data_IF_515701780024
#
_entry.id   IF_515701780024
#
_cell.length_a   1.000
_cell.length_b   1.000
_cell.length_c   1.000
_cell.angle_alpha   90.00
_cell.angle_beta   90.00
_cell.angle_gamma   90.00
#
_symmetry.space_group_name_H-M   'P 1'
#
loop_
_entity.id
_entity.type
_entity.pdbx_description
1 polymer ?
#
# COMPACT_ATOMS: atom_id res chain seq x y z
N UNK A 1 -30.10 -2.58 -20.02
CA UNK A 1 -29.85 -1.46 -19.25
C UNK A 1 -28.86 -0.82 -19.17
N UNK A 2 -28.76 0.23 -20.24
CA UNK A 2 -27.22 0.94 -20.38
C UNK A 2 -26.45 1.20 -19.36
N UNK A 3 -25.82 0.46 -19.30
CA UNK A 3 -24.33 0.96 -18.45
C UNK A 3 -23.81 2.58 -18.95
N UNK A 4 -24.74 3.58 -18.35
CA UNK A 4 -24.15 4.93 -18.31
C UNK A 4 -22.56 4.50 -17.56
N UNK A 5 -21.20 4.71 -18.74
CA UNK A 5 -19.96 5.13 -17.86
C UNK A 5 -20.54 6.41 -17.41
N UNK A 6 -20.22 6.86 -16.05
CA UNK A 6 -20.02 7.97 -15.58
C UNK A 6 -18.60 8.29 -16.42
N UNK A 7 -18.90 9.50 -17.09
CA UNK A 7 -17.49 10.36 -17.81
C UNK A 7 -16.34 10.29 -16.84
N UNK A 8 -15.24 9.98 -17.24
CA UNK A 8 -14.10 9.90 -16.68
C UNK A 8 -13.80 11.73 -16.01
N UNK A 9 -13.62 12.01 -14.80
CA UNK A 9 -13.69 13.26 -14.34
C UNK A 9 -12.55 14.24 -15.35
N UNK A 10 -12.32 15.29 -16.07
CA UNK A 10 -11.30 15.96 -16.53
C UNK A 10 -10.67 16.91 -15.98
N UNK A 11 -11.37 17.28 -14.99
CA UNK A 11 -10.67 18.44 -13.95
C UNK A 11 -10.10 17.69 -12.76
N UNK A 12 -9.64 18.34 -11.57
CA UNK A 12 -10.14 17.79 -10.18
C UNK A 12 -11.41 18.28 -9.64
N UNK A 13 -12.13 19.59 -10.27
CA UNK A 13 -13.53 19.87 -9.65
C UNK A 13 -14.22 19.00 -10.24
N UNK A 14 -14.79 18.01 -11.23
CA UNK A 14 -15.17 17.68 -11.36
C UNK A 14 -15.26 16.07 -10.85
N UNK A 15 -14.26 15.68 -10.73
CA UNK A 15 -13.48 14.76 -9.39
C UNK A 15 -14.58 14.75 -8.29
N UNK A 16 -14.11 16.06 -7.78
CA UNK A 16 -14.12 16.53 -6.24
C UNK A 16 -16.25 16.45 -6.41
N UNK A 17 -16.66 17.28 -7.53
CA UNK A 17 -18.74 17.23 -7.56
C UNK A 17 -18.94 15.56 -7.70
N UNK A 18 -18.04 14.77 -8.46
CA UNK A 18 -18.45 13.42 -8.28
C UNK A 18 -18.81 12.70 -7.16
N UNK A 19 -17.43 12.68 -6.42
CA UNK A 19 -17.19 12.12 -5.19
C UNK A 19 -18.16 13.05 -3.65
N UNK A 20 -18.17 14.26 -4.03
CA UNK A 20 -19.43 15.08 -3.45
C UNK A 20 -20.85 14.31 -3.41
N UNK A 21 -21.12 14.31 -4.71
CA UNK A 21 -22.79 14.17 -4.77
C UNK A 21 -22.73 12.61 -4.56
N UNK A 22 -21.68 11.65 -5.02
CA UNK A 22 -22.25 9.83 -4.60
C UNK A 22 -22.01 9.39 -3.13
N UNK A 23 -21.10 10.37 -2.18
CA UNK A 23 -20.33 10.12 -0.91
C UNK A 23 -20.80 11.09 0.22
N UNK A 24 -20.73 12.06 0.02
CA UNK A 24 -20.70 13.95 1.00
C UNK A 24 -21.75 14.43 1.12
N UNK A 25 -22.81 14.03 0.03
CA UNK A 25 -23.96 15.19 0.26
C UNK A 25 -24.69 15.50 1.37
N UNK A 26 -24.84 14.52 2.39
CA UNK A 26 -25.37 14.41 3.99
C UNK A 26 -24.56 14.62 4.90
N UNK A 27 -23.33 14.47 4.38
CA UNK A 27 -21.89 14.27 5.72
C UNK A 27 -21.32 15.93 5.69
N UNK A 28 -21.09 16.74 4.37
CA UNK A 28 -20.48 17.83 4.29
C UNK A 28 -21.72 18.76 4.10
N UNK A 29 -21.39 19.67 4.81
CA UNK A 29 -22.46 21.50 4.62
C UNK A 29 -21.61 22.27 3.68
N UNK A 30 -22.56 23.35 3.20
CA UNK A 30 -22.05 24.06 2.36
C UNK A 30 -20.12 24.69 2.48
N UNK A 31 -20.00 25.14 3.91
CA UNK A 31 -19.06 25.48 4.35
C UNK A 31 -17.59 24.23 4.11
N UNK A 32 -18.10 23.36 4.34
CA UNK A 32 -17.03 22.20 4.14
C UNK A 32 -16.80 21.91 2.76
N UNK A 33 -17.95 21.93 1.74
CA UNK A 33 -17.69 22.22 0.41
C UNK A 33 -17.25 22.85 0.10
N UNK A 34 -16.92 23.97 0.04
CA UNK A 34 -16.75 24.97 -0.37
C UNK A 34 -15.07 25.03 0.20
N UNK A 35 -14.37 25.22 1.30
CA UNK A 35 -13.31 24.43 1.64
C UNK A 35 -12.59 23.44 0.98
N UNK A 36 -13.07 22.13 0.89
CA UNK A 36 -12.38 21.40 0.11
C UNK A 36 -12.64 21.40 -1.38
N UNK A 37 -13.65 21.92 -2.27
CA UNK A 37 -13.56 22.91 -3.51
C UNK A 37 -12.07 23.40 -3.69
N UNK A 38 -12.01 24.46 -3.02
CA UNK A 38 -10.90 25.79 -2.88
C UNK A 38 -9.86 24.99 -2.36
N UNK A 39 -9.36 24.34 -1.64
CA UNK A 39 -8.28 23.44 -1.39
C UNK A 39 -7.83 22.65 -2.30
N UNK A 40 -8.57 21.74 -2.90
CA UNK A 40 -8.38 20.77 -4.47
C UNK A 40 -7.71 21.58 -5.35
N UNK A 41 -8.64 22.35 -5.51
CA UNK A 41 -8.04 23.72 -6.77
C UNK A 41 -6.99 24.39 -6.70
N UNK A 42 -7.18 25.35 -5.54
CA UNK A 42 -5.74 25.88 -4.64
C UNK A 42 -4.15 25.21 -4.86
N UNK A 43 -4.41 23.53 -4.25
CA UNK A 43 -3.63 22.80 -4.31
C UNK A 43 -3.03 22.22 -6.19
N UNK A 44 -4.15 21.96 -6.81
CA UNK A 44 -3.62 21.56 -8.18
C UNK A 44 -3.21 22.90 -8.94
N UNK A 45 -3.51 23.84 -8.97
CA UNK A 45 -3.49 25.21 -9.59
C UNK A 45 -1.59 25.54 -8.94
N UNK A 46 -1.36 25.56 -7.97
CA UNK A 46 0.08 25.98 -7.25
C UNK A 46 1.07 24.76 -7.21
N UNK A 47 0.60 23.53 -7.19
CA UNK A 47 1.34 22.56 -7.16
C UNK A 47 1.96 22.39 -5.86
N UNK A 48 1.08 22.79 -5.04
CA UNK A 48 2.26 23.64 -3.59
C UNK A 48 0.77 23.25 -1.88
N UNK A 49 0.77 22.61 -0.90
CA UNK A 49 0.10 22.51 0.38
C UNK A 49 0.29 23.94 1.18
N UNK A 50 1.02 24.72 0.72
CA UNK A 50 1.42 25.85 1.74
C UNK A 50 -0.09 26.66 1.46
N UNK A 51 -0.44 26.89 2.72
CA UNK A 51 -2.10 27.68 2.62
C UNK A 51 -1.89 29.17 1.96
N UNK A 52 -0.21 29.58 2.08
CA UNK A 52 -0.46 31.32 1.67
C UNK A 52 0.12 30.73 -0.06
N UNK A 53 0.40 29.79 -0.15
CA UNK A 53 0.94 29.65 -2.10
C UNK A 53 -0.76 29.65 -2.61
N UNK A 54 -1.74 28.54 -2.23
CA UNK A 54 -2.99 28.06 -2.24
C UNK A 54 -3.79 29.76 -2.40
N UNK A 55 -3.89 30.45 -1.05
CA UNK A 55 -5.16 31.37 -1.05
C UNK A 55 -4.62 32.38 -2.58
N UNK A 56 -3.37 32.61 -2.47
CA UNK A 56 -2.74 33.01 -3.82
C UNK A 56 -3.28 32.77 -4.94
N UNK A 57 -2.84 31.83 -5.07
CA UNK A 57 -3.15 30.55 -6.42
C UNK A 57 -4.83 30.85 -6.54
N UNK A 58 -6.07 30.75 -5.29
CA UNK A 58 -7.10 31.37 -5.59
C UNK A 58 -8.19 32.22 -6.18
N UNK A 59 -6.83 33.35 -5.81
CA UNK A 59 -7.18 34.82 -6.52
C UNK A 59 -9.02 35.61 -6.01
N UNK A 60 -8.99 35.07 -4.68
CA UNK A 60 -10.99 35.80 -4.43
C UNK A 60 -10.48 37.13 -4.31
N UNK A 61 -11.60 37.58 -4.76
CA UNK A 61 -11.50 39.16 -4.33
C UNK A 61 -11.84 39.87 -3.38
N UNK A 62 -11.30 38.37 -1.98
CA UNK A 62 -11.16 39.35 -0.47
C UNK A 62 -9.95 39.69 -0.16
N UNK A 63 -9.77 40.11 0.67
CA UNK A 63 -8.03 40.30 1.34
C UNK A 63 -7.78 38.59 1.19
N UNK A 64 -6.07 38.84 0.70
CA UNK A 64 -5.47 37.87 0.94
C UNK A 64 -5.65 36.76 2.55
N UNK A 65 -5.31 37.68 3.26
CA UNK A 65 -5.34 37.25 4.91
C UNK A 65 -7.03 36.40 5.08
N UNK A 66 -7.96 36.90 4.63
CA UNK A 66 -9.51 36.48 4.91
C UNK A 66 -9.60 34.95 4.33
N UNK A 67 -8.95 34.92 2.70
CA UNK A 67 -8.92 33.44 2.54
C UNK A 67 -8.31 32.38 2.93
N UNK A 68 -6.67 32.94 3.74
CA UNK A 68 -6.27 32.45 4.51
C UNK A 68 -6.40 31.72 5.66
N UNK A 69 -7.09 32.99 6.48
CA UNK A 69 -7.80 32.70 7.61
C UNK A 69 -8.98 31.88 7.31
N UNK A 70 -9.82 31.95 6.41
CA UNK A 70 -10.63 31.04 6.17
C UNK A 70 -10.48 29.69 5.66
N UNK A 71 -9.48 29.30 5.28
CA UNK A 71 -9.03 27.60 4.74
C UNK A 71 -8.78 27.16 5.97
N UNK A 72 -7.57 28.00 6.37
CA UNK A 72 -6.85 27.75 8.00
C UNK A 72 -7.71 26.88 8.99
N UNK A 73 -9.04 27.64 9.24
CA UNK A 73 -10.04 27.18 10.25
C UNK A 73 -10.74 26.04 10.28
N UNK A 74 -10.92 25.66 8.81
CA UNK A 74 -11.77 24.44 8.36
C UNK A 74 -10.73 23.51 8.26
N UNK A 75 -9.09 23.90 7.77
CA UNK A 75 -8.33 22.37 7.78
C UNK A 75 -8.02 21.36 8.82
N UNK A 76 -8.16 22.24 10.15
CA UNK A 76 -8.22 21.27 11.42
C UNK A 76 -9.61 20.57 11.93
N UNK A 77 -10.36 20.68 10.76
CA UNK A 77 -11.71 19.95 11.10
C UNK A 77 -11.95 18.64 10.63
N UNK A 78 -11.80 17.85 11.70
CA UNK A 78 -11.14 16.37 12.02
C UNK A 78 -13.00 15.67 11.22
N UNK A 79 -13.80 16.09 11.22
CA UNK A 79 -15.52 15.77 10.57
C UNK A 79 -15.35 15.91 9.57
N UNK A 80 -14.52 16.94 8.25
CA UNK A 80 -14.69 17.06 7.27
C UNK A 80 -13.51 16.16 7.07
N UNK A 81 -12.44 16.28 7.07
CA UNK A 81 -11.53 15.46 6.82
C UNK A 81 -11.53 14.02 6.62
N UNK A 82 -12.38 13.30 8.01
CA UNK A 82 -12.87 11.82 7.93
C UNK A 82 -14.01 11.39 6.87
N UNK A 83 -15.11 12.82 6.66
CA UNK A 83 -16.17 12.25 5.94
C UNK A 83 -15.80 12.44 4.43
N UNK A 84 -14.24 13.36 3.87
CA UNK A 84 -13.78 13.63 2.76
C UNK A 84 -12.98 12.08 2.45
N UNK A 85 -11.95 11.60 3.62
CA UNK A 85 -11.26 10.68 3.34
C UNK A 85 -11.96 9.23 3.17
N UNK A 86 -12.97 8.96 3.60
CA UNK A 86 -13.72 7.89 3.52
C UNK A 86 -14.57 7.93 2.02
N UNK A 87 -14.99 8.85 1.81
CA UNK A 87 -15.88 9.30 0.38
C UNK A 87 -14.62 8.94 -0.34
N UNK A 88 -13.43 9.30 -0.80
CA UNK A 88 -12.19 8.98 -1.35
C UNK A 88 -12.09 7.68 -1.61
N UNK A 89 -12.02 6.81 -0.76
CA UNK A 89 -11.99 5.97 -0.19
C UNK A 89 -12.79 4.86 -0.45
N UNK A 90 -14.30 5.03 -0.63
CA UNK A 90 -14.96 4.27 -1.12
C UNK A 90 -15.47 4.54 -2.56
N UNK A 91 -15.01 5.08 -3.07
CA UNK A 91 -14.66 5.55 -4.35
C UNK A 91 -13.29 4.74 -4.82
N UNK A 92 -12.72 4.63 -4.51
CA UNK A 92 -11.26 3.70 -4.60
C UNK A 92 -11.71 2.27 -4.85
N UNK A 93 -12.40 2.19 -3.47
CA UNK A 93 -12.49 0.40 -2.90
C UNK A 93 -13.99 0.13 -4.02
N UNK A 94 -14.46 0.82 -5.17
CA UNK A 94 -15.35 0.49 -5.67
C UNK A 94 -14.92 -0.58 -6.83
N UNK A 95 -13.80 -0.26 -6.93
CA UNK A 95 -12.79 -0.95 -8.06
C UNK A 95 -12.00 -2.37 -7.65
N UNK A 96 -12.28 -2.23 -6.47
CA UNK A 96 -11.30 -3.12 -5.71
C UNK A 96 -12.49 -4.74 -6.41
N UNK A 97 -11.76 -5.52 -6.86
CA UNK A 97 -12.29 -7.29 -7.08
C UNK A 97 -11.59 -8.00 -5.97
N UNK A 98 -12.21 -9.11 -5.95
CA UNK A 98 -11.95 -10.63 -5.39
C UNK A 98 -9.86 -10.51 -5.32
N UNK A 99 -9.76 -10.66 -6.90
CA UNK A 99 -8.11 -10.49 -7.08
C UNK A 99 -7.55 -9.61 -7.57
N UNK A 100 -7.88 -8.04 -7.11
CA UNK A 100 -6.72 -6.89 -7.23
C UNK A 100 -6.26 -7.10 -6.16
N UNK A 101 -4.72 -6.44 -6.56
CA UNK A 101 -3.58 -6.45 -5.81
C UNK A 101 -3.99 -5.22 -4.75
N UNK A 102 -3.81 -4.88 -3.27
CA UNK A 102 -3.24 -4.23 -2.67
C UNK A 102 -2.56 -4.32 -2.22
N UNK A 103 -1.28 -3.33 -2.68
CA UNK A 103 -0.09 -3.42 -2.83
C UNK A 103 0.14 -2.56 -1.18
N UNK A 104 0.67 -2.87 -0.16
CA UNK A 104 0.77 -2.45 1.08
C UNK A 104 2.64 -1.84 1.22
N UNK A 105 3.09 -0.73 0.98
CA UNK A 105 4.41 -0.34 1.55
C UNK A 105 4.40 0.51 2.42
N UNK A 106 5.52 1.04 3.04
CA UNK A 106 5.97 1.94 3.84
C UNK A 106 6.89 2.62 3.66
N UNK A 107 7.21 4.53 4.10
CA UNK A 107 8.31 4.93 3.13
C UNK A 107 8.18 6.38 4.66
N UNK A 108 9.77 6.96 4.99
CA UNK A 108 9.55 8.11 5.94
C UNK A 108 9.16 9.44 4.89
N UNK A 109 8.30 10.17 5.66
CA UNK A 109 8.02 11.43 5.11
C UNK A 109 8.94 12.18 6.30
N UNK A 110 10.35 12.41 5.51
CA UNK A 110 11.83 13.81 6.31
C UNK A 110 10.88 14.75 6.37
N UNK A 111 11.14 15.41 7.37
CA UNK A 111 10.88 17.00 7.88
C UNK A 111 12.42 17.57 8.54
N UNK A 112 13.37 17.11 7.79
CA UNK A 112 14.44 17.92 8.05
C UNK A 112 14.73 19.16 8.79
N UNK A 113 13.58 20.06 8.02
CA UNK A 113 13.77 21.71 8.84
C UNK A 113 12.28 22.23 9.89
N UNK A 114 12.04 21.02 10.38
CA UNK A 114 10.81 21.13 11.14
C UNK A 114 11.03 21.67 12.21
N UNK A 115 11.01 22.83 13.14
CA UNK A 115 11.07 23.49 14.06
C UNK A 115 9.67 23.25 15.21
N UNK A 116 8.58 22.93 14.64
CA UNK A 116 7.58 22.92 15.51
C UNK A 116 6.23 22.40 14.76
N UNK A 117 6.39 20.83 14.89
CA UNK A 117 5.35 19.84 14.08
C UNK A 117 4.79 19.24 15.41
N UNK A 118 3.18 18.93 15.62
CA UNK A 118 2.92 17.79 16.57
C UNK A 118 3.46 16.62 15.99
N UNK A 119 3.59 16.03 17.34
CA UNK A 119 4.29 14.07 17.21
C UNK A 119 5.64 14.24 16.19
N UNK A 120 6.02 14.88 16.10
CA UNK A 120 7.65 14.93 15.31
C UNK A 120 8.12 14.03 16.17
N UNK A 121 8.44 12.91 15.11
CA UNK A 121 9.81 11.66 15.71
C UNK A 121 11.07 12.22 14.99
N UNK A 122 11.98 11.56 15.84
CA UNK A 122 13.38 11.84 15.78
C UNK A 122 13.89 13.08 16.61
N UNK A 123 15.31 13.13 17.19
CA UNK A 123 15.93 14.13 17.68
C UNK A 123 17.16 14.61 16.98
N UNK A 124 17.21 15.93 16.58
CA UNK A 124 18.58 15.85 15.69
C UNK A 124 19.86 15.42 16.37
N UNK A 125 19.83 16.11 18.18
CA UNK A 125 20.84 15.79 19.10
C UNK A 125 21.22 14.15 18.92
N UNK A 126 20.29 13.43 18.38
CA UNK A 126 20.57 11.70 18.33
C UNK A 126 20.88 11.31 17.12
N UNK A 127 21.33 12.59 15.80
CA UNK A 127 21.09 11.87 14.54
C UNK A 127 19.80 11.56 14.14
N UNK A 128 19.06 11.54 14.55
CA UNK A 128 17.95 10.56 14.08
C UNK A 128 17.08 11.65 12.95
N UNK A 129 16.26 10.74 12.18
CA UNK A 129 15.70 11.74 11.06
C UNK A 129 14.47 12.11 11.49
N UNK A 130 14.17 13.23 11.54
CA UNK A 130 12.95 14.28 11.89
C UNK A 130 11.85 13.53 10.77
N UNK A 131 11.03 13.26 11.26
CA UNK A 131 9.90 12.57 10.50
C UNK A 131 8.91 11.87 10.65
N UNK A 132 7.95 11.24 10.20
CA UNK A 132 6.80 10.31 10.36
C UNK A 132 6.96 9.18 9.04
N UNK A 133 6.30 8.24 8.96
CA UNK A 133 6.24 7.37 8.76
C UNK A 133 5.11 6.82 7.81
N UNK A 134 5.18 6.73 6.64
CA UNK A 134 3.83 6.72 5.85
C UNK A 134 3.48 5.03 5.46
N UNK A 135 2.32 4.51 5.29
CA UNK A 135 1.92 3.52 4.88
C UNK A 135 0.61 3.69 3.68
N UNK A 136 1.46 3.34 2.61
CA UNK A 136 -0.19 3.73 1.59
C UNK A 136 -0.15 2.17 0.92
N UNK A 137 -1.76 2.31 0.67
CA UNK A 137 -2.35 0.81 -0.15
C UNK A 137 -2.66 1.44 -1.35
N UNK A 138 -1.91 0.64 -2.55
CA UNK A 138 -2.43 1.15 -3.96
C UNK A 138 -3.01 -0.16 -4.34
N UNK A 139 -3.91 -0.09 -5.08
CA UNK A 139 -4.47 -1.00 -6.14
C UNK A 139 -3.92 -1.39 -7.36
N UNK A 140 -3.94 -2.58 -7.91
CA UNK A 140 -3.66 -2.74 -9.11
C UNK A 140 -4.60 -4.27 -9.61
N UNK A 141 -4.86 -4.41 -10.81
CA UNK A 141 -5.78 -5.45 -11.26
C UNK A 141 -4.53 -6.23 -12.17
N UNK A 142 -4.81 -7.31 -12.08
CA UNK A 142 -3.84 -8.39 -12.96
C UNK A 142 -3.44 -7.83 -13.78
N UNK A 143 -2.26 -8.00 -14.50
CA UNK A 143 -2.17 -7.29 -15.96
C UNK A 143 -2.19 -6.16 -16.29
N UNK A 144 -2.85 -5.46 -15.35
CA UNK A 144 -2.75 -3.93 -15.74
C UNK A 144 -1.47 -3.08 -14.98
N UNK A 145 -0.86 -2.00 -16.21
CA UNK A 145 0.15 -1.36 -16.08
C UNK A 145 -0.58 -0.08 -15.10
N UNK A 146 -1.91 -0.04 -14.19
CA UNK A 146 -2.25 1.06 -13.93
C UNK A 146 -2.48 0.58 -12.13
N UNK A 147 -1.88 2.08 -11.42
CA UNK A 147 -2.08 1.64 -10.17
C UNK A 147 -3.00 2.95 -9.44
N UNK A 148 -3.54 2.56 -8.96
CA UNK A 148 -4.79 3.36 -8.19
C UNK A 148 -4.54 3.74 -6.53
N UNK A 149 -4.52 4.43 -6.62
CA UNK A 149 -4.09 4.69 -4.42
C UNK A 149 -5.35 4.98 -3.91
N UNK A 150 -5.43 3.82 -3.22
CA UNK A 150 -6.45 3.74 -2.32
C UNK A 150 -6.40 4.36 -0.79
N UNK A 151 -5.76 4.11 -0.53
CA UNK A 151 -5.53 5.09 1.29
C UNK A 151 -4.15 4.99 1.92
N UNK A 152 -3.71 6.29 2.10
CA UNK A 152 -2.32 6.69 2.93
C UNK A 152 -2.64 6.90 4.76
N UNK A 153 -1.56 6.74 4.79
CA UNK A 153 -1.51 7.06 6.67
C UNK A 153 -0.40 7.33 7.35
N UNK A 154 -0.54 8.55 7.77
CA UNK A 154 0.81 9.12 8.57
C UNK A 154 0.23 9.30 9.98
N UNK A 155 1.89 8.44 10.15
CA UNK A 155 2.20 8.55 12.08
C UNK A 155 3.39 9.01 12.25
N UNK A 156 4.23 8.86 13.59
CA UNK A 156 4.66 8.65 14.06
C UNK A 156 4.99 7.70 15.53
N UNK A 157 5.84 7.50 16.21
CA UNK A 157 5.61 6.90 17.41
C UNK A 157 5.53 8.28 18.79
N UNK A 158 5.71 8.86 18.40
CA UNK A 158 4.75 10.43 19.61
C UNK A 158 3.73 10.67 19.52
N UNK A 159 2.81 9.58 18.24
CA UNK A 159 1.14 10.31 18.37
C UNK A 159 0.71 8.97 19.38
N UNK A 160 -0.61 9.74 20.13
CA UNK A 160 -1.35 9.13 20.98
C UNK A 160 -1.79 7.51 20.95
N UNK A 161 -1.90 6.86 21.73
CA UNK A 161 -1.92 5.38 21.52
C UNK A 161 -0.91 4.35 20.59
N UNK A 162 0.36 5.14 20.07
CA UNK A 162 1.44 4.61 19.22
C UNK A 162 1.31 3.30 20.54
N UNK A 163 2.04 2.05 19.35
CA UNK A 163 2.11 0.60 19.66
C UNK A 163 3.54 0.39 19.18
N UNK A 164 3.39 0.17 18.03
CA UNK A 164 3.97 -0.58 17.02
C UNK A 164 3.76 -0.24 15.63
N UNK A 165 4.89 -0.25 14.40
CA UNK A 165 4.22 0.02 13.23
C UNK A 165 3.47 -0.96 12.43
N UNK A 166 3.77 -2.44 13.36
CA UNK A 166 2.41 -3.51 12.66
C UNK A 166 1.38 -3.21 13.23
N UNK A 167 1.04 -2.56 14.24
CA UNK A 167 -0.38 -2.18 14.50
C UNK A 167 -0.67 -1.38 13.74
N UNK A 168 0.32 -0.07 13.30
CA UNK A 168 -0.68 1.10 12.38
C UNK A 168 -0.68 0.52 11.10
N UNK A 169 -0.22 -0.61 10.55
CA UNK A 169 0.00 -0.88 9.34
C UNK A 169 -1.33 -1.84 9.31
N UNK A 170 -1.77 -2.60 10.30
CA UNK A 170 -2.79 -3.44 10.44
C UNK A 170 -4.05 -2.76 10.55
N UNK A 171 -4.10 -1.50 11.02
CA UNK A 171 -5.24 -0.75 11.30
C UNK A 171 -5.90 0.13 9.45
N UNK A 172 -4.12 0.21 9.05
CA UNK A 172 -4.58 1.08 7.81
C UNK A 172 -5.33 -0.33 6.54
N UNK A 173 -4.70 -1.29 6.99
CA UNK A 173 -5.32 -2.23 5.97
C UNK A 173 -6.88 -2.63 6.13
N UNK A 174 -7.34 -3.02 7.62
CA UNK A 174 -8.39 -2.84 7.81
C UNK A 174 -9.63 -1.91 7.76
N UNK A 175 -9.09 -0.26 7.80
CA UNK A 175 -9.76 0.21 7.08
C UNK A 175 -10.09 0.08 5.84
N UNK A 176 -9.45 -0.24 5.26
CA UNK A 176 -9.22 -0.47 3.44
C UNK A 176 -10.15 -1.38 3.32
N UNK A 177 -10.05 -2.59 3.47
CA UNK A 177 -11.00 -4.13 3.70
C UNK A 177 -12.30 -3.79 4.23
N UNK A 178 -12.64 -3.14 5.29
CA UNK A 178 -13.76 -2.33 5.56
C UNK A 178 -14.47 -1.83 4.60
N UNK A 179 -13.86 -0.56 3.61
CA UNK A 179 -14.62 -0.20 2.31
C UNK A 179 -14.83 -1.21 1.15
N UNK A 180 -13.71 -2.11 0.97
CA UNK A 180 -13.56 -3.03 0.00
C UNK A 180 -14.46 -4.50 0.07
N UNK A 181 -15.17 -4.34 1.43
CA UNK A 181 -15.91 -5.56 1.90
C UNK A 181 -15.08 -6.21 1.68
N UNK A 182 -13.93 -6.80 2.27
CA UNK A 182 -12.90 -8.01 2.46
C UNK A 182 -12.60 -8.24 1.03
N UNK A 183 -12.60 -7.86 0.17
CA UNK A 183 -12.05 -7.54 -1.16
C UNK A 183 -11.21 -7.57 -1.57
N UNK A 184 -10.22 -8.06 -2.35
CA UNK A 184 -8.25 -7.57 -2.77
C UNK A 184 -7.20 -8.85 -1.78
N UNK A 185 -6.08 -8.82 -2.71
CA UNK A 185 -5.33 -9.59 -1.84
C UNK A 185 -4.04 -8.92 -1.78
N UNK A 186 -3.67 -8.64 -0.16
CA UNK A 186 -3.08 -7.52 -0.01
C UNK A 186 -1.51 -8.42 -0.27
N UNK A 187 -0.94 -7.71 -1.01
CA UNK A 187 0.75 -7.95 -1.13
C UNK A 187 1.58 -6.96 -0.51
N UNK A 188 2.06 -7.47 0.38
CA UNK A 188 3.34 -6.94 1.21
C UNK A 188 4.39 -6.68 1.12
N UNK A 189 5.27 -5.49 0.53
CA UNK A 189 6.18 -5.35 0.01
C UNK A 189 6.88 -5.33 0.85
N UNK A 190 8.23 -6.45 1.06
CA UNK A 190 9.43 -6.61 1.56
C UNK A 190 10.55 -5.60 2.08
N UNK A 191 10.87 -4.72 0.38
CA UNK A 191 11.59 -4.00 0.39
C UNK A 191 10.81 -3.04 1.06
N UNK A 192 9.55 -2.18 1.29
CA UNK A 192 9.50 -1.00 2.42
C UNK A 192 8.94 -1.57 3.30
N UNK A 193 8.11 -2.39 3.79
CA UNK A 193 7.85 -2.97 5.52
C UNK A 193 9.21 -3.82 6.20
N UNK A 194 9.77 -3.50 7.03
CA UNK A 194 10.64 -4.40 8.13
C UNK A 194 10.37 -6.07 8.19
N UNK A 195 10.87 -7.05 8.32
CA UNK A 195 10.70 -8.14 8.47
C UNK A 195 10.21 -8.36 9.55
N UNK A 196 10.08 -7.72 11.18
CA UNK A 196 9.59 -7.25 12.80
C UNK A 196 8.00 -7.04 11.98
N UNK A 197 7.67 -6.49 11.04
CA UNK A 197 6.23 -5.32 10.31
C UNK A 197 5.49 -6.53 9.47
N UNK A 198 6.30 -7.29 8.84
CA UNK A 198 5.62 -8.42 7.88
C UNK A 198 5.54 -9.79 8.82
N UNK A 199 6.07 -10.18 9.34
CA UNK A 199 6.01 -11.39 10.68
C UNK A 199 4.58 -11.22 10.98
N UNK A 200 4.69 -10.14 11.55
CA UNK A 200 3.31 -9.95 12.80
C UNK A 200 2.58 -9.48 11.73
N UNK A 201 2.36 -9.15 10.78
CA UNK A 201 1.23 -8.97 9.73
C UNK A 201 0.46 -9.64 9.42
N UNK A 202 1.31 -11.39 9.08
CA UNK A 202 0.86 -12.18 8.67
C UNK A 202 0.43 -13.10 9.92
N UNK A 203 0.95 -13.00 11.07
CA UNK A 203 0.67 -14.14 12.61
C UNK A 203 -0.74 -13.34 12.64
N UNK A 204 -0.81 -12.12 12.75
CA UNK A 204 -1.95 -11.38 13.05
C UNK A 204 -3.21 -11.05 12.00
N UNK A 205 -2.88 -11.56 10.77
CA UNK A 205 -4.53 -11.30 9.97
C UNK A 205 -5.18 -12.27 10.01
N UNK A 206 -6.43 -11.59 9.43
CA UNK A 206 -7.58 -12.16 9.22
C UNK A 206 -8.42 -12.14 7.22
N UNK A 207 -7.25 -11.84 6.84
CA UNK A 207 -7.24 -11.30 5.57
C UNK A 207 -6.42 -11.99 4.55
N UNK A 208 -6.79 -12.18 3.14
CA UNK A 208 -5.63 -12.78 1.95
C UNK A 208 -4.33 -12.02 1.55
N UNK A 209 -3.32 -12.72 1.67
CA UNK A 209 -2.37 -11.50 1.30
C UNK A 209 -1.20 -12.28 0.81
N UNK A 210 -0.05 -12.46 0.04
CA UNK A 210 1.21 -12.73 -0.83
C UNK A 210 2.16 -11.67 0.30
N UNK A 211 3.49 -12.39 0.78
CA UNK A 211 4.35 -12.05 1.35
C UNK A 211 5.56 -12.91 0.57
N UNK A 212 6.68 -11.64 0.18
CA UNK A 212 7.94 -12.64 0.05
C UNK A 212 8.06 -13.04 1.91
N UNK A 213 8.94 -14.05 1.84
CA UNK A 213 9.22 -15.21 3.39
C UNK A 213 10.61 -14.95 3.71
N UNK A 214 11.43 -14.37 2.83
CA UNK A 214 13.00 -14.34 2.88
C UNK A 214 13.71 -14.74 4.22
N UNK A 215 13.16 -13.45 4.57
CA UNK A 215 13.34 -12.97 6.17
C UNK A 215 11.97 -13.11 7.27
N UNK A 216 10.86 -13.93 7.11
CA UNK A 216 9.93 -14.53 7.87
C UNK A 216 10.60 -14.76 9.56
N UNK A 217 10.35 -14.02 10.48
CA UNK A 217 10.87 -14.46 11.98
C UNK A 217 9.90 -15.28 12.35
N UNK A 218 9.78 -16.35 11.82
CA UNK A 218 8.88 -17.42 12.57
C UNK A 218 8.84 -18.54 12.24
N UNK A 219 8.64 -19.93 12.92
CA UNK A 219 9.08 -21.11 12.20
C UNK A 219 7.32 -21.58 11.12
N UNK A 220 7.81 -22.18 10.12
CA UNK A 220 6.38 -22.76 9.62
C UNK A 220 6.54 -23.81 9.98
N UNK A 221 5.34 -24.96 10.13
CA UNK A 221 5.07 -26.48 10.29
C UNK A 221 5.26 -26.92 9.21
N UNK A 222 6.13 -27.74 9.04
CA UNK A 222 5.33 -28.65 7.36
C UNK A 222 6.05 -30.49 8.02
N UNK A 223 5.06 -31.50 7.66
CA UNK A 223 5.25 -32.73 7.99
C UNK A 223 5.13 -32.93 9.35
N UNK A 224 4.99 -32.01 10.52
CA UNK A 224 5.24 -32.03 11.89
C UNK A 224 6.84 -31.53 12.24
N UNK A 225 6.92 -31.19 11.21
CA UNK A 225 8.72 -30.35 11.73
C UNK A 225 8.70 -29.00 11.15
N UNK A 226 9.60 -28.20 12.19
CA UNK A 226 9.57 -26.93 11.98
C UNK A 226 10.73 -26.32 11.19
N UNK A 227 10.26 -25.40 10.90
CA UNK A 227 11.60 -24.66 9.67
C UNK A 227 11.22 -23.23 9.77
N UNK A 228 12.40 -22.72 9.20
CA UNK A 228 12.31 -21.41 8.56
C UNK A 228 11.81 -21.24 6.79
N UNK A 229 11.17 -20.95 6.80
CA UNK A 229 11.23 -20.49 5.40
C UNK A 229 11.45 -20.45 4.54
N UNK A 230 12.52 -20.25 4.36
CA UNK A 230 14.41 -20.09 3.42
C UNK A 230 14.55 -21.44 3.35
N UNK A 231 14.45 -21.96 4.77
CA UNK A 231 15.44 -23.67 4.34
C UNK A 231 14.55 -24.21 4.01
N UNK A 232 13.50 -24.35 4.49
CA UNK A 232 12.04 -25.46 3.55
C UNK A 232 11.72 -25.14 2.01
N UNK A 233 11.82 -23.72 1.67
CA UNK A 233 11.69 -23.74 0.25
C UNK A 233 12.67 -24.48 -0.49
N UNK A 234 14.26 -24.27 0.03
CA UNK A 234 15.54 -24.80 0.19
C UNK A 234 15.55 -26.59 -0.37
N UNK A 235 14.91 -27.13 0.78
CA UNK A 235 14.03 -28.79 0.71
C UNK A 235 13.47 -29.33 -0.33
N UNK A 236 12.55 -28.11 -0.75
CA UNK A 236 11.42 -28.70 -1.51
C UNK A 236 11.20 -28.80 -2.90
N UNK A 237 10.94 -29.68 -3.21
CA UNK A 237 10.94 -30.68 -4.89
C UNK A 237 9.79 -29.77 -5.89
N UNK A 238 9.90 -28.42 -6.67
CA UNK A 238 9.20 -27.80 -7.42
C UNK A 238 8.62 -28.66 -8.54
N UNK A 239 7.36 -28.64 -9.06
CA UNK A 239 6.71 -29.18 -10.20
C UNK A 239 6.78 -28.49 -11.57
N UNK A 240 6.61 -27.11 -11.51
CA UNK A 240 6.36 -26.78 -12.39
C UNK A 240 7.39 -25.65 -12.83
N UNK A 241 7.66 -25.57 -14.23
CA UNK A 241 9.06 -24.86 -15.02
C UNK A 241 8.43 -23.96 -15.53
N UNK A 242 8.59 -22.46 -15.72
CA UNK A 242 8.69 -21.85 -16.70
C UNK A 242 9.61 -20.47 -17.44
N UNK A 243 10.05 -20.34 -18.51
CA UNK A 243 10.56 -19.38 -19.01
C UNK A 243 10.31 -17.88 -18.37
N UNK A 244 11.04 -16.91 -17.96
CA UNK A 244 11.24 -15.97 -17.72
C UNK A 244 11.93 -14.89 -18.42
N UNK A 245 11.84 -13.54 -18.98
CA UNK A 245 12.39 -12.66 -19.63
C UNK A 245 12.86 -11.33 -18.54
N UNK A 246 13.72 -11.41 -17.76
CA UNK A 246 14.17 -10.38 -17.12
C UNK A 246 15.08 -9.36 -17.76
N UNK A 247 14.64 -7.97 -18.54
CA UNK A 247 15.43 -6.59 -18.96
C UNK A 247 16.31 -6.26 -17.34
N UNK A 248 17.56 -6.37 -17.50
CA UNK A 248 18.64 -5.76 -16.95
C UNK A 248 18.77 -4.44 -17.01
N UNK A 249 18.64 -3.28 -16.38
CA UNK A 249 18.88 -2.16 -17.04
C UNK A 249 20.96 -1.89 -16.81
N UNK A 250 20.95 -1.08 -17.56
CA UNK A 250 22.73 -1.29 -18.11
C UNK A 250 23.38 -0.50 -16.14
N UNK A 251 22.75 0.20 -15.30
CA UNK A 251 23.22 1.02 -14.13
C UNK A 251 23.75 0.04 -13.01
N UNK A 252 23.24 -1.29 -13.23
CA UNK A 252 23.50 -2.49 -12.03
C UNK A 252 24.77 -3.53 -12.96
N UNK A 253 25.31 -3.22 -13.71
CA UNK A 253 26.24 -4.51 -14.39
C UNK A 253 26.89 -3.74 -15.74
N UNK A 254 28.24 -3.54 -15.53
CA UNK A 254 29.01 -3.58 -16.64
C UNK A 254 29.05 -3.93 -17.80
N UNK A 255 27.72 -4.79 -18.24
CA UNK A 255 27.31 -5.44 -19.27
C UNK A 255 26.20 -4.86 -20.25
N UNK A 256 26.07 -4.48 -21.40
CA UNK A 256 24.91 -4.29 -22.11
C UNK A 256 23.88 -4.34 -21.66
N UNK A 257 22.60 -3.78 -21.78
CA UNK A 257 21.31 -4.19 -21.40
C UNK A 257 20.71 -5.29 -21.78
N UNK A 258 21.02 -6.77 -21.00
CA UNK A 258 20.53 -7.94 -21.66
C UNK A 258 19.22 -8.51 -21.12
N UNK A 259 18.66 -9.17 -21.63
CA UNK A 259 17.60 -9.83 -21.60
C UNK A 259 18.16 -11.34 -21.04
N UNK A 260 18.11 -11.42 -19.76
CA UNK A 260 18.25 -12.33 -18.70
C UNK A 260 17.52 -13.53 -19.12
N UNK A 261 17.48 -14.84 -19.52
CA UNK A 261 16.49 -15.93 -19.53
C UNK A 261 16.46 -16.27 -18.15
N UNK A 262 15.38 -16.61 -17.33
CA UNK A 262 15.17 -17.17 -15.46
C UNK A 262 14.71 -18.32 -16.06
N UNK A 263 15.04 -19.35 -15.99
CA UNK A 263 13.92 -20.88 -15.84
C UNK A 263 14.24 -20.57 -14.15
N UNK A 264 12.55 -20.27 -14.15
CA UNK A 264 11.91 -20.57 -12.70
C UNK A 264 11.27 -21.63 -12.35
N UNK A 265 11.32 -22.17 -11.70
CA UNK A 265 10.55 -23.28 -11.38
C UNK A 265 9.57 -22.92 -9.77
N UNK A 266 8.53 -23.67 -9.96
CA UNK A 266 7.77 -22.95 -8.98
C UNK A 266 6.93 -24.78 -8.60
N UNK A 267 6.19 -24.47 -7.23
CA UNK A 267 5.63 -26.10 -5.98
C UNK A 267 4.84 -24.51 -5.08
N UNK A 268 3.94 -25.39 -4.89
CA UNK A 268 3.58 -24.66 -3.58
C UNK A 268 2.68 -25.90 -2.36
N UNK A 269 2.61 -25.27 -1.23
CA UNK A 269 2.91 -26.53 -0.14
C UNK A 269 2.20 -26.04 1.07
N UNK A 270 1.02 -27.10 1.14
CA UNK A 270 0.39 -26.67 2.95
C UNK A 270 1.40 -26.37 3.86
N UNK A 271 1.61 -25.68 4.53
CA UNK A 271 1.82 -25.40 5.61
C UNK A 271 1.01 -24.55 6.94
N UNK A 272 1.77 -24.82 8.28
CA UNK A 272 1.37 -24.16 9.21
C UNK A 272 1.57 -23.75 10.33
N UNK A 273 1.27 -22.21 10.78
CA UNK A 273 1.90 -21.23 11.90
C UNK A 273 1.08 -21.73 13.32
N UNK A 274 2.10 -22.04 14.30
CA UNK A 274 1.41 -22.21 15.98
C UNK A 274 0.42 -21.24 16.25
N UNK A 275 1.18 -20.13 16.10
CA UNK A 275 0.41 -19.07 16.23
C UNK A 275 -0.83 -18.33 15.74
N UNK A 276 -1.40 -18.99 14.15
CA UNK A 276 -2.67 -18.50 13.30
C UNK A 276 -3.22 -20.02 13.25
N UNK A 277 -4.91 -20.12 13.45
CA UNK A 277 -5.19 -21.35 12.34
C UNK A 277 -5.79 -20.89 10.72
N UNK A 278 -4.94 -20.21 10.13
CA UNK A 278 -5.31 -19.49 8.70
C UNK A 278 -4.44 -20.81 8.10
N UNK A 279 -5.21 -21.64 7.13
CA UNK A 279 -4.48 -22.11 6.02
C UNK A 279 -3.80 -21.50 5.14
N UNK A 280 -2.31 -21.65 5.09
CA UNK A 280 -1.58 -21.13 4.41
C UNK A 280 -0.68 -22.04 3.51
N UNK A 281 -0.26 -21.45 2.50
CA UNK A 281 0.73 -21.78 1.22
C UNK A 281 1.87 -21.38 1.19
N UNK A 282 3.06 -22.40 1.59
CA UNK A 282 4.29 -21.88 0.95
C UNK A 282 4.66 -22.01 -0.46
N UNK A 283 4.83 -21.31 -1.45
CA UNK A 283 5.12 -21.23 -2.44
C UNK A 283 6.72 -20.59 -2.53
N UNK A 284 7.30 -21.81 -3.37
CA UNK A 284 8.80 -21.74 -3.32
C UNK A 284 9.03 -21.47 -4.93
N UNK A 285 9.68 -20.40 -5.10
CA UNK A 285 10.63 -20.05 -6.54
C UNK A 285 11.54 -20.46 -6.82
N UNK A 286 12.24 -21.50 -7.29
CA UNK A 286 13.61 -21.91 -7.26
C UNK A 286 13.87 -21.21 -8.95
N UNK A 287 15.19 -20.56 -8.88
CA UNK A 287 16.21 -20.47 -10.26
C UNK A 287 17.37 -20.54 -10.19
N UNK A 288 17.88 -21.03 -11.34
CA UNK A 288 19.22 -21.50 -11.38
C UNK A 288 20.22 -20.88 -12.56
N UNK A 289 21.28 -20.28 -12.17
CA UNK A 289 21.48 -19.05 -13.59
C UNK A 289 23.10 -19.07 -13.06
N UNK A 290 24.04 -19.00 -14.11
CA UNK A 290 25.55 -18.72 -13.88
C UNK A 290 25.93 -17.65 -13.26
N UNK A 291 25.14 -16.40 -13.56
CA UNK A 291 25.52 -14.99 -12.84
C UNK A 291 25.28 -14.76 -11.35
N UNK A 292 23.55 -15.63 -10.77
CA UNK A 292 23.02 -15.58 -9.38
C UNK A 292 23.32 -16.85 -9.26
N UNK A 293 23.60 -17.83 -9.17
CA UNK A 293 24.07 -18.94 -8.65
C UNK A 293 22.38 -19.96 -8.63
N UNK A 294 22.24 -20.57 -7.47
CA UNK A 294 21.13 -21.25 -7.09
C UNK A 294 20.47 -19.89 -6.24
N UNK A 295 18.73 -20.12 -6.53
CA UNK A 295 18.03 -19.08 -5.53
C UNK A 295 16.90 -19.53 -5.14
N UNK A 296 16.79 -19.88 -3.93
CA UNK A 296 15.40 -20.46 -3.67
C UNK A 296 14.06 -19.30 -3.25
N UNK A 297 13.58 -18.56 -3.51
CA UNK A 297 12.29 -17.63 -2.85
C UNK A 297 11.86 -18.16 -2.37
N UNK A 298 10.83 -18.22 -0.60
CA UNK A 298 10.30 -18.66 0.03
C UNK A 298 8.56 -17.34 -0.40
N UNK A 299 7.51 -17.81 -0.43
CA UNK A 299 6.54 -17.03 -0.63
C UNK A 299 5.55 -17.56 0.32
N UNK A 300 5.02 -16.61 1.34
CA UNK A 300 4.10 -17.66 1.77
C UNK A 300 2.49 -16.74 1.67
N UNK A 301 1.31 -17.27 1.52
CA UNK A 301 0.35 -16.77 1.08
C UNK A 301 -0.72 -17.43 1.81
N UNK A 302 -2.12 -16.96 1.74
CA UNK A 302 -3.55 -17.54 2.11
C UNK A 302 -4.14 -18.21 0.91
N UNK A 303 -3.63 -17.75 -0.47
CA UNK A 303 -4.45 -18.01 -1.47
C UNK A 303 -4.21 -19.36 -1.63
N UNK A 304 -5.03 -19.85 -1.98
CA UNK A 304 -5.34 -21.75 -2.00
C UNK A 304 -5.43 -22.32 -3.91
N UNK A 305 -5.31 -23.62 -3.92
CA UNK A 305 -6.36 -24.02 -5.50
C UNK A 305 -4.59 -23.92 -6.44
N UNK A 306 -3.62 -23.85 -5.62
CA UNK A 306 -2.39 -23.36 -6.25
C UNK A 306 -1.74 -24.85 -7.20
N UNK A 307 -2.75 -25.97 -7.31
CA UNK A 307 -2.33 -27.17 -7.60
C UNK A 307 -1.51 -27.17 -9.07
N UNK A 308 -2.25 -26.01 -9.82
CA UNK A 308 -2.21 -26.24 -11.35
C UNK A 308 -1.40 -25.03 -11.70
N UNK A 309 -0.14 -25.37 -13.01
CA UNK A 309 0.55 -24.46 -13.28
C UNK A 309 0.20 -23.31 -13.78
N UNK A 310 -0.96 -23.24 -14.40
CA UNK A 310 -2.09 -21.87 -14.46
C UNK A 310 -1.71 -20.96 -12.88
N UNK A 311 -2.80 -21.60 -12.21
CA UNK A 311 -2.95 -20.73 -11.02
C UNK A 311 -1.69 -20.74 -10.25
N UNK A 312 -0.89 -20.93 -10.36
CA UNK A 312 0.64 -20.95 -9.53
C UNK A 312 1.91 -20.04 -10.29
N UNK A 313 1.09 -20.27 -11.49
CA UNK A 313 2.71 -19.36 -12.19
C UNK A 313 1.61 -18.07 -12.78
N UNK A 314 0.56 -17.62 -12.48
CA UNK A 314 -0.41 -16.91 -12.84
C UNK A 314 -0.66 -15.68 -11.75
N UNK A 315 -0.14 -16.03 -10.49
CA UNK A 315 -0.34 -15.32 -9.13
C UNK A 315 0.79 -13.95 -9.59
#
# INVERSE_FOLDING_TARGET
MENQSNPNPETIRDFFDCIYKDYLADSVGKVGYKFLADMLDGIQKTRSVNLTTIARGLSESIRLHATHKRLSRNLDDAEILRAFSSAVLSRGASHVKSDTRLIVTMHELNKKYASKIEYLSGSEEEHQPLGFKVCEILASDYQSDVYYPIFSRVWSDQVPDYKDDAKEVLKTIKIVLQHTNNKGICYLDDLSLSPEVITRIILESDFDFISLANNFNSEIEYESHQYFASDLAEKLDTRFGKMMYKLVPKTQSNLPSVDMDLFVHAGAFKVNLKETSRNLQLITLKTKNRFVGELSIPVLTTVNNLKSRKNLMGL
#
